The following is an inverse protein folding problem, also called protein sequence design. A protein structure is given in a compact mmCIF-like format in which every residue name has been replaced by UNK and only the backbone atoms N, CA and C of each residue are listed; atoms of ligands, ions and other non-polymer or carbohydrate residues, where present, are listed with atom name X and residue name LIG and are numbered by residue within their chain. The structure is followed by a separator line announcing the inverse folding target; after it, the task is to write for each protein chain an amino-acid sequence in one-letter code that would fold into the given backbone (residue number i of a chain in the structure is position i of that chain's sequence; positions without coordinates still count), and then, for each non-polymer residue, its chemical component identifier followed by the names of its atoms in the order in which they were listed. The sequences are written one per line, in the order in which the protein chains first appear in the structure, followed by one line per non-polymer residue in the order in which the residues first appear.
data_IF_295732872876
#
_entry.id   IF_295732872876
#
_cell.length_a   1.000
_cell.length_b   1.000
_cell.length_c   1.000
_cell.angle_alpha   90.00
_cell.angle_beta   90.00
_cell.angle_gamma   90.00
#
_symmetry.space_group_name_H-M   'P 1'
#
loop_
_entity.id
_entity.type
_entity.pdbx_description
1 polymer ?
#
# COMPACT_ATOMS: atom_id res chain seq x y z
N UNK A 1 -12.40 0.50 -5.99
CA UNK A 1 -11.39 0.69 -6.67
C UNK A 1 -10.00 -0.62 -5.97
N UNK A 2 -8.83 -0.93 -7.10
CA UNK A 2 -7.95 -1.98 -6.74
C UNK A 2 -6.94 -1.25 -6.63
N UNK A 3 -5.82 -1.01 -5.35
CA UNK A 3 -4.69 -0.88 -5.63
C UNK A 3 -3.93 -1.60 -5.29
N UNK A 4 -2.51 -2.07 -5.88
CA UNK A 4 -1.84 -2.39 -5.43
C UNK A 4 -0.05 -1.88 -5.25
N UNK A 5 0.39 -2.26 -3.98
CA UNK A 5 1.52 -1.89 -3.29
C UNK A 5 2.54 -2.60 -3.66
N UNK A 6 3.91 -2.55 -4.41
CA UNK A 6 4.83 -3.20 -4.62
C UNK A 6 6.03 -2.83 -4.48
N UNK A 7 6.86 -3.51 -3.60
CA UNK A 7 8.29 -3.06 -2.66
C UNK A 7 9.16 -3.96 -3.00
N UNK A 8 10.39 -3.56 -3.18
CA UNK A 8 11.92 -4.59 -3.15
C UNK A 8 12.03 -5.01 -1.65
N UNK A 9 11.87 -4.09 -0.56
CA UNK A 9 12.04 -4.71 1.06
C UNK A 9 11.21 -3.56 2.24
N UNK A 10 10.98 -4.34 3.06
CA UNK A 10 10.52 -3.72 3.91
C UNK A 10 10.89 -3.09 4.31
N UNK A 11 11.06 -1.98 5.74
CA UNK A 11 11.55 -1.19 6.85
C UNK A 11 12.51 -1.79 7.21
N UNK A 12 13.78 -1.27 8.05
CA UNK A 12 14.16 -2.23 8.96
C UNK A 12 13.23 -2.62 10.34
N UNK A 13 13.29 -3.79 11.07
CA UNK A 13 12.23 -3.87 12.00
C UNK A 13 10.85 -4.25 11.82
N UNK A 14 9.98 -4.35 10.65
CA UNK A 14 9.13 -4.48 9.88
C UNK A 14 9.45 -6.04 9.17
N UNK A 15 8.01 -6.32 10.05
CA UNK A 15 7.51 -7.55 9.15
C UNK A 15 6.34 -7.23 8.42
N UNK A 16 6.17 -8.28 7.04
CA UNK A 16 5.14 -8.00 6.18
C UNK A 16 3.57 -8.24 7.30
N UNK A 17 3.45 -8.75 8.06
CA UNK A 17 2.22 -8.32 8.90
C UNK A 17 2.14 -7.47 10.06
N UNK A 18 3.05 -6.85 10.25
CA UNK A 18 2.95 -5.34 10.93
C UNK A 18 2.43 -4.27 9.88
N UNK A 19 2.96 -4.26 8.52
CA UNK A 19 2.31 -3.62 7.07
C UNK A 19 1.05 -3.96 7.21
N UNK A 20 0.46 -5.23 7.32
CA UNK A 20 -1.06 -5.18 6.74
C UNK A 20 -1.72 -5.03 7.88
N UNK A 21 -1.67 -5.09 9.61
CA UNK A 21 -2.13 -4.71 10.38
C UNK A 21 -1.93 -2.87 11.11
N UNK A 22 -0.86 -1.99 10.15
CA UNK A 22 -0.74 -1.02 10.04
C UNK A 22 -1.61 -0.27 8.71
N UNK A 23 -1.93 -0.68 7.56
CA UNK A 23 -2.58 -0.88 6.39
C UNK A 23 -4.03 -0.90 6.72
N UNK A 24 -4.43 -1.97 7.40
CA UNK A 24 -5.78 -2.49 8.19
C UNK A 24 -6.87 -0.94 9.10
N UNK A 25 -5.75 -0.05 9.35
CA UNK A 25 -5.79 0.33 10.95
C UNK A 25 -5.87 2.09 10.07
N UNK A 26 -4.99 2.04 8.82
CA UNK A 26 -5.19 3.99 8.23
C UNK A 26 -6.15 3.73 7.40
N UNK A 27 -6.28 2.74 6.51
CA UNK A 27 -8.03 2.44 5.98
C UNK A 27 -9.26 2.61 6.24
N UNK A 28 -9.37 1.93 7.46
CA UNK A 28 -10.32 2.11 8.42
C UNK A 28 -11.84 1.96 7.38
N UNK A 29 -12.86 2.52 7.32
CA UNK A 29 -13.46 3.07 5.97
C UNK A 29 -13.43 3.04 4.41
N UNK A 30 -11.70 3.39 4.36
CA UNK A 30 -11.61 4.08 2.98
C UNK A 30 -11.15 2.60 2.32
N UNK A 31 -10.88 1.53 2.35
CA UNK A 31 -10.73 0.54 2.24
C UNK A 31 -10.11 -0.72 2.70
N UNK A 32 -10.24 -2.05 2.20
CA UNK A 32 -9.38 -3.42 3.61
C UNK A 32 -8.06 -4.02 2.23
N UNK A 33 -7.79 -4.84 2.70
CA UNK A 33 -6.62 -5.89 2.26
C UNK A 33 -7.52 -7.23 1.58
N UNK A 34 -6.89 -7.17 0.29
CA UNK A 34 -7.44 -8.33 -0.27
C UNK A 34 -6.26 -9.27 -0.37
N UNK A 35 -5.19 -9.07 -0.68
CA UNK A 35 -3.81 -10.35 -0.62
C UNK A 35 -2.41 -9.95 -0.41
N UNK A 36 -1.47 -10.43 -0.28
CA UNK A 36 -0.22 -9.90 -0.14
C UNK A 36 0.60 -10.93 -0.48
N UNK A 37 1.83 -11.46 -0.91
CA UNK A 37 3.03 -12.23 -0.81
C UNK A 37 3.96 -11.57 -0.43
N UNK A 38 5.26 -11.92 -0.06
CA UNK A 38 6.29 -12.07 0.06
C UNK A 38 7.65 -13.00 0.29
N UNK A 39 8.44 -12.65 -1.41
CA UNK A 39 9.25 -13.27 -1.54
C UNK A 39 10.64 -12.80 -1.51
N UNK A 40 12.14 -14.00 -1.87
CA UNK A 40 13.29 -13.15 -1.53
C UNK A 40 13.63 -11.82 -2.33
N UNK A 41 13.20 -11.40 -3.56
CA UNK A 41 13.03 -9.94 -4.19
C UNK A 41 11.92 -8.87 -4.32
N UNK A 42 11.14 -9.26 -3.00
CA UNK A 42 10.37 -7.99 -2.88
C UNK A 42 9.08 -8.81 -2.68
N UNK A 43 8.14 -7.78 -2.45
CA UNK A 43 6.69 -8.61 -2.17
C UNK A 43 5.70 -7.03 -2.81
N UNK A 44 4.39 -7.75 -2.37
CA UNK A 44 3.12 -6.94 -2.72
C UNK A 44 1.75 -7.18 -1.95
N UNK A 45 0.85 -6.21 -1.65
CA UNK A 45 -0.15 -5.98 -0.63
C UNK A 45 -1.07 -5.21 -1.11
N UNK A 46 -2.33 -6.25 -1.61
CA UNK A 46 -3.29 -5.79 -2.66
C UNK A 46 -4.78 -5.26 -1.60
N UNK A 47 -4.83 -3.89 -2.07
CA UNK A 47 -6.31 -3.55 -1.10
C UNK A 47 -7.10 -3.12 -2.27
N UNK A 48 -8.54 -3.13 -1.80
CA UNK A 48 -9.33 -2.65 -2.39
C UNK A 48 -9.75 -1.24 -1.67
N UNK A 49 -9.72 -0.05 -2.37
CA UNK A 49 -10.51 1.06 -1.90
C UNK A 49 -12.02 0.89 -2.23
N UNK A 50 -12.74 2.10 -1.34
CA UNK A 50 -14.34 2.01 -1.56
C UNK A 50 -13.79 3.49 -2.13
N UNK A 51 -14.90 3.09 -2.82
CA UNK A 51 -14.95 4.42 -4.48
C UNK A 51 -16.78 3.94 -4.61
N UNK A 52 -17.60 3.70 -3.98
CA UNK A 52 -18.99 3.50 -3.89
C UNK A 52 -19.08 5.00 -2.95
N UNK A 53 -18.75 5.11 -1.87
CA UNK A 53 -19.35 5.95 -1.33
C UNK A 53 -18.52 7.21 -0.59
N UNK A 54 -17.41 6.85 -0.88
CA UNK A 54 -16.59 7.74 -0.28
C UNK A 54 -15.16 8.05 -1.82
N UNK A 55 -14.48 9.43 -1.63
CA UNK A 55 -13.58 9.37 -3.07
C UNK A 55 -12.42 8.42 -2.67
N UNK A 56 -12.06 7.57 -3.40
CA UNK A 56 -10.73 6.69 -3.39
C UNK A 56 -9.35 7.56 -3.28
N UNK A 57 -9.47 9.06 -3.62
CA UNK A 57 -8.56 9.56 -3.66
C UNK A 57 -7.89 9.43 -2.02
N UNK A 58 -9.01 9.68 -1.46
CA UNK A 58 -8.40 9.42 0.29
C UNK A 58 -7.53 7.97 0.65
N UNK A 59 -8.19 7.48 0.67
CA UNK A 59 -7.33 6.24 0.35
C UNK A 59 -6.15 5.86 -0.28
N UNK A 60 -6.02 6.27 -1.07
CA UNK A 60 -4.95 6.62 -2.11
C UNK A 60 -4.01 7.90 -1.38
N UNK A 61 -4.13 8.62 -1.07
CA UNK A 61 -3.44 9.32 0.02
C UNK A 61 -2.76 8.75 0.82
N UNK A 62 -3.87 8.00 1.83
CA UNK A 62 -3.57 7.62 3.33
C UNK A 62 -2.17 6.44 3.16
N UNK A 63 -2.53 5.60 1.93
CA UNK A 63 -1.67 4.90 1.63
C UNK A 63 -0.02 5.39 0.89
N UNK A 64 -0.38 6.60 0.30
CA UNK A 64 1.16 6.98 -0.08
C UNK A 64 1.81 7.23 1.49
N UNK A 65 0.78 8.16 1.53
CA UNK A 65 1.43 9.12 3.38
C UNK A 65 2.10 7.67 4.08
N UNK A 66 1.21 6.77 4.09
CA UNK A 66 1.83 6.29 5.41
C UNK A 66 3.29 5.19 4.72
N UNK A 67 3.42 4.92 3.16
CA UNK A 67 4.66 4.65 2.73
C UNK A 67 5.94 5.21 2.95
N UNK A 68 5.22 6.45 2.54
CA UNK A 68 6.82 7.44 2.99
C UNK A 68 7.05 7.84 4.19
N UNK A 69 5.86 7.66 5.01
CA UNK A 69 6.18 8.22 6.74
C UNK A 69 7.16 7.24 7.49
N UNK A 70 7.05 5.60 6.83
CA UNK A 70 7.81 4.61 7.24
C UNK A 70 9.26 4.22 6.35
N UNK A 71 9.54 5.80 5.41
CA UNK A 71 10.52 4.98 5.01
C UNK A 71 10.81 3.82 4.32
N UNK A 72 9.75 3.87 3.34
CA UNK A 72 10.10 2.46 2.11
C UNK A 72 10.70 2.97 0.74
N UNK A 73 11.49 2.48 0.25
CA UNK A 73 12.40 2.65 -0.45
C UNK A 73 11.61 3.20 -1.51
N UNK A 74 12.51 3.94 -1.87
CA UNK A 74 12.61 4.75 -3.10
C UNK A 74 11.41 4.07 -5.06
N UNK A 75 12.15 3.37 -4.66
CA UNK A 75 11.56 1.99 -6.22
C UNK A 75 9.83 1.70 -5.68
N UNK A 76 10.01 1.75 -4.01
CA UNK A 76 8.02 0.91 -3.90
C UNK A 76 7.30 1.80 -4.97
N UNK A 77 6.52 1.11 -5.22
CA UNK A 77 5.33 1.90 -6.48
C UNK A 77 3.87 1.36 -5.69
N UNK A 78 2.94 2.51 -6.18
CA UNK A 78 1.56 2.23 -5.68
C UNK A 78 0.95 1.65 -7.31
N UNK A 79 0.71 1.10 -7.65
CA UNK A 79 0.03 0.62 -9.04
C UNK A 79 -2.03 0.60 -8.86
N UNK A 80 -2.20 1.61 -9.74
CA UNK A 80 -3.45 2.23 -9.86
C UNK A 80 -4.03 1.60 -11.31
N UNK A 81 -5.17 0.62 -11.27
CA UNK A 81 -5.42 0.25 -12.77
C UNK A 81 -4.60 -0.41 -13.63
N UNK A 82 -3.56 -1.00 -13.39
CA UNK A 82 -2.67 -1.47 -14.47
C UNK A 82 -1.36 -0.35 -14.16
N UNK A 83 -1.38 0.51 -13.27
CA UNK A 83 -0.07 1.67 -13.97
C UNK A 83 0.94 1.71 -12.37
N UNK A 84 1.85 1.57 -12.34
CA UNK A 84 2.67 1.73 -11.16
C UNK A 84 2.87 3.04 -11.27
N UNK A 85 2.99 4.13 -10.02
CA UNK A 85 3.35 5.23 -9.43
C UNK A 85 4.02 5.42 -8.64
N UNK A 86 5.26 6.10 -8.44
CA UNK A 86 6.27 5.84 -7.27
C UNK A 86 5.62 6.37 -6.45
N UNK A 87 6.56 6.25 -5.10
CA UNK A 87 5.74 6.92 -4.06
C UNK A 87 6.47 8.24 -3.40
N UNK A 88 7.21 8.90 -4.33
CA UNK A 88 7.95 10.05 -4.03
C UNK A 88 8.00 10.78 -5.08
N UNK A 89 7.11 10.53 -6.13
CA UNK A 89 7.10 11.78 -7.44
C UNK A 89 5.84 12.14 -7.38
#
# INVERSE_FOLDING_TARGET
MELCIHFTKLPEGMELNDMKAELDQILEENGWLTGSAQEPAGGHVELELEDERLNPKYGIMAVKNYLQKKNFAPDTTIELCGVPVGIYE
#
